data_IF_222043749587
#
_entry.id   IF_222043749587
#
_cell.length_a   1.000
_cell.length_b   1.000
_cell.length_c   1.000
_cell.angle_alpha   90.00
_cell.angle_beta   90.00
_cell.angle_gamma   90.00
#
_symmetry.space_group_name_H-M   'P 1'
#
loop_
_entity.id
_entity.type
_entity.pdbx_description
1 polymer ?
#
# COMPACT_ATOMS: atom_id res chain seq x y z
N UNK A 1 11.67 -16.07 -25.58
CA UNK A 1 10.57 -16.73 -26.03
C UNK A 1 10.28 -18.08 -24.85
N UNK A 2 9.40 -17.49 -23.66
CA UNK A 2 9.26 -19.18 -23.38
C UNK A 2 8.41 -19.80 -23.85
N UNK A 3 8.40 -20.84 -25.02
CA UNK A 3 7.48 -21.81 -25.07
C UNK A 3 7.79 -23.41 -24.78
N UNK A 4 6.67 -24.17 -24.63
CA UNK A 4 6.72 -25.45 -24.33
C UNK A 4 5.07 -26.16 -25.13
N UNK A 5 5.47 -27.19 -25.50
CA UNK A 5 4.50 -27.96 -25.95
C UNK A 5 4.09 -29.13 -24.64
N UNK A 6 1.85 -29.03 -24.82
CA UNK A 6 1.90 -29.89 -23.76
C UNK A 6 0.60 -30.70 -24.39
N UNK A 7 0.75 -32.10 -24.04
CA UNK A 7 0.06 -33.15 -24.30
C UNK A 7 -1.20 -33.07 -23.57
N UNK A 8 -2.37 -32.97 -23.52
CA UNK A 8 -3.65 -33.12 -22.31
C UNK A 8 -4.61 -34.39 -23.16
N UNK A 9 -4.57 -35.58 -21.93
CA UNK A 9 -5.47 -36.21 -22.36
C UNK A 9 -7.02 -36.26 -22.48
N UNK A 10 -7.64 -37.02 -23.36
CA UNK A 10 -9.17 -36.87 -22.83
C UNK A 10 -10.14 -36.51 -21.62
N UNK A 11 -10.61 -35.61 -20.91
CA UNK A 11 -10.71 -35.65 -19.87
C UNK A 11 -9.75 -35.46 -19.12
N UNK A 12 -8.28 -35.16 -18.84
CA UNK A 12 -7.57 -34.68 -17.92
C UNK A 12 -7.12 -33.06 -18.11
N UNK A 13 -6.59 -32.94 -17.30
CA UNK A 13 -5.78 -31.42 -17.15
C UNK A 13 -4.16 -31.43 -16.87
N UNK A 14 -3.42 -29.95 -17.03
CA UNK A 14 -2.78 -30.07 -16.70
C UNK A 14 -2.46 -28.29 -15.96
N UNK A 15 -2.03 -28.11 -15.17
CA UNK A 15 -1.53 -27.26 -14.20
C UNK A 15 0.00 -26.94 -14.24
N UNK A 16 0.41 -25.12 -14.54
CA UNK A 16 1.62 -24.29 -14.67
C UNK A 16 1.32 -23.31 -13.90
N UNK A 17 2.70 -23.35 -13.27
CA UNK A 17 2.70 -22.46 -12.10
C UNK A 17 3.86 -21.70 -12.28
N UNK A 18 4.19 -20.49 -12.40
CA UNK A 18 4.79 -19.42 -13.09
C UNK A 18 4.77 -18.00 -11.79
N UNK A 19 6.42 -18.13 -11.47
CA UNK A 19 7.41 -17.43 -10.77
C UNK A 19 7.57 -15.98 -11.16
N UNK A 20 7.09 -14.89 -11.18
CA UNK A 20 7.01 -13.74 -11.61
C UNK A 20 7.53 -12.73 -10.14
N UNK A 21 8.58 -12.10 -10.75
CA UNK A 21 9.41 -11.11 -9.56
C UNK A 21 10.23 -10.46 -10.30
N UNK A 22 10.80 -9.26 -9.39
CA UNK A 22 12.12 -8.68 -10.06
C UNK A 22 13.41 -8.70 -8.21
N UNK A 23 14.45 -8.42 -9.01
CA UNK A 23 15.60 -8.83 -8.27
C UNK A 23 16.59 -8.28 -8.41
N UNK A 24 18.07 -7.70 -7.42
CA UNK A 24 18.77 -6.63 -8.31
C UNK A 24 19.79 -7.83 -8.78
N UNK A 25 19.94 -9.07 -9.04
CA UNK A 25 21.05 -9.51 -9.39
C UNK A 25 20.52 -11.26 -9.85
N UNK A 26 20.94 -11.65 -10.53
CA UNK A 26 20.56 -13.24 -11.01
C UNK A 26 20.56 -14.11 -10.19
N UNK A 27 21.57 -14.22 -8.99
CA UNK A 27 21.47 -15.17 -7.88
C UNK A 27 20.50 -14.60 -7.04
N UNK A 28 20.38 -13.83 -6.62
CA UNK A 28 19.41 -13.21 -5.84
C UNK A 28 17.62 -13.75 -6.70
N UNK A 29 17.87 -13.39 -7.88
CA UNK A 29 16.81 -14.47 -8.82
C UNK A 29 16.25 -15.75 -8.32
N UNK A 30 17.27 -16.21 -8.52
CA UNK A 30 17.40 -17.93 -8.40
C UNK A 30 17.16 -18.48 -6.87
N UNK A 31 17.70 -17.51 -6.22
CA UNK A 31 17.19 -18.40 -5.10
C UNK A 31 15.83 -17.78 -4.38
N UNK A 32 15.58 -16.95 -5.07
CA UNK A 32 13.92 -16.53 -4.70
C UNK A 32 13.30 -17.36 -5.55
N UNK A 33 13.64 -18.36 -6.51
CA UNK A 33 12.58 -19.34 -7.26
C UNK A 33 12.58 -20.06 -6.81
N UNK A 34 14.04 -20.83 -5.87
CA UNK A 34 13.65 -21.71 -5.02
C UNK A 34 13.11 -21.74 -4.12
N UNK A 35 12.86 -20.91 -3.16
CA UNK A 35 12.51 -20.23 -2.10
C UNK A 35 10.83 -20.12 -2.68
N UNK A 36 10.34 -19.99 -3.67
CA UNK A 36 9.53 -19.53 -3.91
C UNK A 36 8.29 -20.83 -4.06
N UNK A 37 9.14 -21.51 -4.95
CA UNK A 37 8.80 -23.12 -5.44
C UNK A 37 8.51 -23.65 -4.69
N UNK A 38 9.23 -24.08 -4.06
CA UNK A 38 9.15 -24.80 -2.43
C UNK A 38 8.05 -24.70 -1.60
N UNK A 39 6.92 -23.35 -1.49
CA UNK A 39 5.80 -23.19 -1.39
C UNK A 39 5.01 -23.58 -2.21
N UNK A 40 3.71 -24.49 -1.98
CA UNK A 40 2.84 -24.83 -2.39
C UNK A 40 1.74 -23.88 -2.68
N UNK A 41 0.49 -23.72 -3.99
CA UNK A 41 0.20 -22.70 -4.56
C UNK A 41 -1.20 -22.62 -3.63
N UNK A 42 -1.86 -23.72 -3.49
CA UNK A 42 -3.13 -23.62 -2.69
C UNK A 42 -2.57 -23.00 -1.27
N UNK A 43 -1.76 -23.07 -0.35
CA UNK A 43 -0.72 -22.45 0.89
C UNK A 43 -1.07 -21.28 0.51
N UNK A 44 -0.16 -20.99 -0.67
CA UNK A 44 -0.03 -19.48 -1.00
C UNK A 44 -1.74 -18.56 -1.15
N UNK A 45 -2.17 -19.33 -1.72
CA UNK A 45 -3.56 -18.64 -2.23
C UNK A 45 -4.41 -18.53 -1.01
N UNK A 46 -3.81 -19.08 -0.12
CA UNK A 46 -4.72 -19.15 1.30
C UNK A 46 -4.39 -17.77 2.70
N UNK A 47 -2.93 -18.03 2.77
CA UNK A 47 -2.10 -17.19 3.32
C UNK A 47 -2.57 -15.77 2.63
N UNK A 48 -2.62 -15.71 1.29
CA UNK A 48 -2.77 -14.05 0.82
C UNK A 48 -4.41 -13.64 0.66
N UNK A 49 -5.42 -14.88 0.91
CA UNK A 49 -6.39 -14.53 1.13
C UNK A 49 -6.96 -13.74 2.74
N UNK A 50 -6.04 -15.06 3.23
CA UNK A 50 -6.14 -14.39 5.39
C UNK A 50 -5.58 -13.08 5.48
N UNK A 51 -4.75 -12.75 4.60
CA UNK A 51 -3.92 -11.54 4.77
C UNK A 51 -4.98 -10.25 4.10
N UNK A 52 -5.33 -10.49 3.01
CA UNK A 52 -7.14 -9.54 3.09
C UNK A 52 -7.94 -9.64 3.69
N UNK A 53 -8.38 -10.78 4.05
CA UNK A 53 -9.96 -10.49 4.39
C UNK A 53 -9.72 -10.20 6.34
N UNK A 54 -8.23 -10.42 6.86
CA UNK A 54 -7.40 -9.84 8.16
C UNK A 54 -8.08 -7.98 8.08
N UNK A 55 -7.81 -7.45 7.21
CA UNK A 55 -7.39 -5.77 6.65
C UNK A 55 -9.14 -5.57 6.06
N UNK A 56 -9.85 -6.69 5.60
CA UNK A 56 -10.94 -6.19 4.35
C UNK A 56 -12.13 -6.41 5.52
N UNK A 57 -11.80 -7.35 6.56
CA UNK A 57 -13.28 -7.51 7.32
C UNK A 57 -12.77 -6.74 8.60
N UNK A 58 -12.41 -5.29 9.54
CA UNK A 58 -11.84 -4.13 9.58
C UNK A 58 -13.58 -4.05 10.22
N UNK A 59 -13.84 -3.68 8.96
CA UNK A 59 -14.88 -2.27 9.15
C UNK A 59 -15.88 -3.45 8.00
N UNK A 60 -17.03 -3.79 8.55
CA UNK A 60 -18.72 -4.27 7.90
C UNK A 60 -19.39 -3.28 8.06
N UNK A 61 -20.56 -3.20 7.45
CA UNK A 61 -21.47 -2.62 7.22
C UNK A 61 -22.59 -3.72 6.63
N UNK A 62 -23.99 -4.09 6.67
CA UNK A 62 -24.67 -4.62 6.53
C UNK A 62 -26.13 -3.25 6.41
N UNK A 63 -26.69 -3.37 4.92
CA UNK A 63 -27.58 -2.32 4.81
C UNK A 63 -28.14 -3.32 4.03
N UNK A 64 -29.68 -2.94 3.36
CA UNK A 64 -30.66 -3.61 2.59
C UNK A 64 -29.95 -3.61 1.28
N UNK A 65 -28.84 -2.28 1.25
CA UNK A 65 -28.45 -2.22 -0.77
C UNK A 65 -27.24 -3.59 0.16
N UNK A 66 -27.55 -4.13 -0.69
CA UNK A 66 -26.05 -5.60 -1.24
C UNK A 66 -24.87 -4.67 -1.89
N UNK A 67 -25.25 -3.98 -3.33
CA UNK A 67 -23.90 -3.32 -3.51
C UNK A 67 -23.13 -2.44 -2.74
N UNK A 68 -24.07 -1.31 -1.87
CA UNK A 68 -23.10 -0.82 -1.00
C UNK A 68 -22.52 -1.50 -0.01
N UNK A 69 -22.72 -2.32 0.43
CA UNK A 69 -22.49 -3.48 1.32
C UNK A 69 -21.01 -4.20 0.73
N UNK A 70 -21.07 -4.30 -0.83
CA UNK A 70 -19.78 -5.08 -1.23
C UNK A 70 -18.86 -3.65 -2.01
N UNK A 71 -19.29 -2.58 -1.79
CA UNK A 71 -18.46 -1.50 -1.64
C UNK A 71 -17.74 -1.05 -1.01
N UNK A 72 -18.42 -0.94 0.52
CA UNK A 72 -17.78 -0.24 1.48
C UNK A 72 -16.84 -1.54 2.08
N UNK A 73 -17.67 -2.62 2.71
CA UNK A 73 -16.53 -3.54 3.02
C UNK A 73 -15.69 -4.52 2.12
N UNK A 74 -15.54 -4.19 1.02
CA UNK A 74 -14.18 -4.84 0.04
C UNK A 74 -13.92 -3.95 -0.82
N UNK A 75 -14.56 -3.37 -1.74
CA UNK A 75 -13.88 -2.50 -3.33
C UNK A 75 -13.28 -1.27 -2.44
N UNK A 76 -13.81 -0.72 -1.88
CA UNK A 76 -12.97 1.29 -1.36
C UNK A 76 -11.53 0.71 -0.72
N UNK A 77 -11.38 -0.19 0.77
CA UNK A 77 -10.72 -0.42 1.65
C UNK A 77 -9.51 -0.90 0.57
N UNK A 78 -10.19 -1.87 -0.16
CA UNK A 78 -9.43 -2.87 -1.31
C UNK A 78 -8.18 -2.09 -1.96
N UNK A 79 -9.24 -1.18 -2.86
CA UNK A 79 -8.61 -0.24 -3.80
C UNK A 79 -7.95 1.00 -3.21
N UNK A 80 -7.64 1.69 -2.08
CA UNK A 80 -7.37 2.57 -1.19
C UNK A 80 -6.35 2.00 -1.16
N UNK A 81 -5.92 0.70 -0.51
CA UNK A 81 -4.74 0.24 0.13
C UNK A 81 -3.70 -0.22 -1.22
N UNK A 82 -4.39 -1.30 -2.07
CA UNK A 82 -3.38 -1.72 -3.04
C UNK A 82 -3.39 -0.62 -3.83
N UNK A 83 -3.87 0.04 -4.78
CA UNK A 83 -3.78 1.50 -5.41
C UNK A 83 -2.48 2.71 -5.04
N UNK A 84 -3.40 3.31 -3.57
CA UNK A 84 -3.16 4.22 -3.50
C UNK A 84 -1.76 4.65 -2.66
N UNK A 85 -2.18 3.24 -1.63
CA UNK A 85 -0.72 3.02 -0.78
C UNK A 85 0.22 2.21 -0.94
N UNK A 86 0.04 1.34 -1.47
CA UNK A 86 1.16 -0.07 -1.96
C UNK A 86 1.83 0.51 -3.48
N UNK A 87 0.61 0.47 -4.17
CA UNK A 87 1.16 0.92 -5.64
C UNK A 87 1.43 2.46 -6.13
N UNK A 88 0.87 3.20 -5.16
CA UNK A 88 1.21 4.63 -5.08
C UNK A 88 0.85 5.27 -6.46
N UNK A 89 -0.34 4.51 -7.06
CA UNK A 89 -0.80 4.60 -8.54
C UNK A 89 -2.15 5.00 -8.54
N UNK A 90 -2.30 5.83 -9.68
CA UNK A 90 -4.10 6.05 -9.88
C UNK A 90 -4.17 6.38 -11.51
N UNK A 91 -5.04 6.61 -11.86
CA UNK A 91 -5.01 7.00 -13.28
C UNK A 91 -4.31 8.76 -13.67
N UNK A 92 -3.91 9.26 -12.52
CA UNK A 92 -3.09 10.37 -12.65
C UNK A 92 -2.07 10.62 -12.35
N UNK A 93 -1.33 9.28 -11.37
CA UNK A 93 -0.46 9.15 -10.74
C UNK A 93 0.19 7.68 -10.90
N UNK A 94 1.17 8.08 -11.57
CA UNK A 94 1.89 6.89 -12.39
C UNK A 94 3.18 6.61 -11.68
N UNK A 95 3.99 7.65 -10.92
CA UNK A 95 5.34 7.10 -10.82
C UNK A 95 6.07 6.11 -9.77
N UNK A 96 4.80 5.81 -8.97
CA UNK A 96 5.23 5.01 -7.31
C UNK A 96 5.72 6.04 -6.46
N UNK A 97 5.92 7.10 -6.50
CA UNK A 97 6.10 8.22 -5.70
C UNK A 97 5.63 9.15 -4.68
N UNK A 98 6.17 9.32 -3.61
CA UNK A 98 5.15 9.52 -2.47
C UNK A 98 4.78 11.44 -2.69
N UNK A 99 3.25 11.80 -2.54
CA UNK A 99 2.98 13.00 -2.87
C UNK A 99 2.36 13.60 -1.30
N UNK A 100 3.03 14.95 -0.99
CA UNK A 100 3.03 14.95 0.38
C UNK A 100 1.82 14.88 1.28
N UNK A 101 0.78 15.91 0.35
CA UNK A 101 -0.86 15.78 1.04
C UNK A 101 -1.67 13.85 0.43
N UNK A 102 -0.92 13.69 -0.74
CA UNK A 102 -1.76 12.76 -1.19
C UNK A 102 -1.62 11.42 0.10
N UNK A 103 -0.36 10.98 0.56
CA UNK A 103 -0.27 9.65 1.50
C UNK A 103 -0.74 10.73 2.92
N UNK A 104 -0.78 11.26 3.65
CA UNK A 104 -1.37 11.86 4.43
C UNK A 104 -2.59 11.56 4.57
N UNK A 105 -3.64 11.58 3.48
CA UNK A 105 -4.85 11.79 2.98
C UNK A 105 -5.49 10.78 2.88
N UNK A 106 -5.10 10.09 2.42
CA UNK A 106 -5.18 8.53 1.79
C UNK A 106 -4.90 7.64 3.21
N UNK A 107 -4.15 7.72 3.79
CA UNK A 107 -4.01 6.69 4.84
C UNK A 107 -4.78 6.98 6.16
N UNK A 108 -5.27 8.59 6.22
CA UNK A 108 -6.03 8.51 7.49
C UNK A 108 -7.85 8.02 7.25
N UNK A 109 -7.87 7.74 5.90
CA UNK A 109 -9.04 6.94 5.10
C UNK A 109 -8.79 5.77 6.23
N UNK A 110 -7.96 5.09 6.61
CA UNK A 110 -7.52 3.84 7.47
C UNK A 110 -7.24 3.81 8.70
N UNK A 111 -7.67 5.24 8.97
CA UNK A 111 -7.32 4.89 10.59
C UNK A 111 -8.09 3.65 11.46
N UNK A 112 -9.28 3.29 11.29
CA UNK A 112 -10.16 2.31 11.76
C UNK A 112 -9.32 1.17 10.78
N UNK A 113 -8.54 0.95 10.18
CA UNK A 113 -8.27 -0.03 9.32
C UNK A 113 -7.07 -0.62 9.80
N UNK A 114 -6.16 0.26 9.89
CA UNK A 114 -4.51 0.04 10.29
C UNK A 114 -4.29 1.45 10.79
N UNK A 115 -4.10 1.90 12.02
CA UNK A 115 -3.05 3.53 12.38
C UNK A 115 -2.45 3.36 12.18
N UNK A 116 -1.42 2.07 11.87
CA UNK A 116 0.06 1.84 11.98
C UNK A 116 0.55 2.81 10.53
N UNK A 117 -0.65 3.07 9.26
CA UNK A 117 -0.61 3.52 7.83
C UNK A 117 -0.23 4.54 8.11
N UNK A 118 -1.01 5.58 8.98
CA UNK A 118 -1.41 6.84 8.94
C UNK A 118 -0.13 7.45 9.96
N UNK A 119 0.24 6.55 11.18
CA UNK A 119 1.73 7.03 12.04
C UNK A 119 2.90 7.20 10.70
N UNK A 120 3.58 6.05 10.10
CA UNK A 120 4.76 5.98 9.25
C UNK A 120 3.86 6.76 8.63
N UNK A 121 3.44 7.16 7.40
CA UNK A 121 3.00 8.68 6.07
C UNK A 121 3.53 9.99 7.35
N UNK A 122 2.45 10.06 8.04
CA UNK A 122 2.91 11.12 9.22
C UNK A 122 4.68 11.74 9.54
N UNK A 123 5.10 10.37 9.80
CA UNK A 123 6.88 10.67 10.01
C UNK A 123 7.53 10.73 8.88
N UNK A 124 7.12 9.71 7.68
CA UNK A 124 7.63 9.99 6.57
C UNK A 124 7.83 11.63 6.02
N UNK A 125 6.52 11.82 5.88
CA UNK A 125 6.12 13.55 5.31
C UNK A 125 6.75 14.61 6.46
N UNK A 126 6.78 13.94 7.82
CA UNK A 126 7.49 15.35 8.92
C UNK A 126 8.88 15.52 8.15
N UNK A 127 9.60 14.69 7.84
CA UNK A 127 11.13 14.38 7.50
C UNK A 127 11.41 15.07 6.34
N UNK A 128 9.93 15.77 5.31
CA UNK A 128 10.54 16.35 4.19
C UNK A 128 9.51 17.73 4.40
N UNK A 129 9.77 18.35 5.29
CA UNK A 129 9.64 19.56 5.70
C UNK A 129 10.98 20.46 6.15
N UNK A 130 11.42 21.61 6.11
CA UNK A 130 12.48 22.50 6.13
C UNK A 130 12.21 23.49 6.67
N UNK A 131 13.64 24.24 7.35
CA UNK A 131 13.56 24.94 8.33
C UNK A 131 12.86 26.33 7.68
N UNK A 132 12.51 26.49 6.44
CA UNK A 132 11.88 27.64 6.10
C UNK A 132 10.32 27.31 6.32
N UNK A 133 9.79 25.96 6.55
CA UNK A 133 8.02 25.82 6.79
C UNK A 133 7.39 25.01 5.69
N UNK A 134 7.68 25.41 4.79
CA UNK A 134 7.37 24.82 3.22
C UNK A 134 8.39 23.19 3.45
N UNK A 135 7.93 22.40 2.22
CA UNK A 135 8.30 20.98 2.24
C UNK A 135 8.42 20.57 0.61
N UNK A 136 9.03 19.03 0.47
CA UNK A 136 9.44 18.44 -0.58
C UNK A 136 7.75 17.85 -0.96
N UNK A 137 6.59 18.66 -1.76
CA UNK A 137 6.10 18.54 -2.33
C UNK A 137 5.51 17.00 -2.55
N UNK A 138 6.72 16.52 -3.74
CA UNK A 138 6.85 15.09 -4.10
C UNK A 138 8.28 14.64 -4.09
N UNK A 139 8.21 13.50 -3.74
CA UNK A 139 9.70 12.56 -3.91
C UNK A 139 9.32 10.71 -4.16
N UNK A 140 10.26 10.52 -4.67
CA UNK A 140 11.12 9.35 -5.13
C UNK A 140 11.20 8.43 -3.34
N UNK A 141 10.89 7.38 -3.63
CA UNK A 141 11.31 6.54 -2.20
C UNK A 141 12.75 5.98 -2.36
N UNK A 142 13.80 6.05 -3.41
CA UNK A 142 14.65 5.34 -3.49
C UNK A 142 15.93 6.03 -4.02
N UNK A 143 15.59 7.88 -4.06
CA UNK A 143 16.50 8.34 -4.33
C UNK A 143 16.62 9.56 -3.83
N UNK A 144 15.31 10.18 -3.02
CA UNK A 144 15.03 11.23 -2.63
C UNK A 144 14.77 12.50 -3.35
N UNK A 145 14.88 12.24 -4.92
CA UNK A 145 15.07 13.16 -5.58
C UNK A 145 13.15 13.49 -5.87
N UNK A 146 12.72 14.68 -5.91
CA UNK A 146 11.88 15.49 -5.50
C UNK A 146 11.76 16.96 -6.07
N UNK A 147 10.68 17.35 -5.75
CA UNK A 147 10.29 18.88 -5.82
C UNK A 147 9.73 19.55 -4.78
N UNK A 148 10.53 20.55 -4.54
CA UNK A 148 10.44 21.69 -3.45
C UNK A 148 9.39 22.42 -4.00
N UNK A 149 8.38 22.61 -3.26
CA UNK A 149 7.16 23.80 -3.44
C UNK A 149 6.56 24.54 -2.30
N UNK A 150 6.14 25.56 -2.53
CA UNK A 150 5.43 26.36 -1.23
C UNK A 150 4.19 26.46 -1.46
N UNK A 151 3.62 25.45 -1.96
CA UNK A 151 1.93 24.77 -2.42
C UNK A 151 1.24 25.10 -0.42
N UNK A 152 0.56 25.81 -0.42
CA UNK A 152 0.27 26.33 1.02
C UNK A 152 -0.60 25.10 1.67
N UNK A 153 -1.12 24.54 1.15
CA UNK A 153 -2.19 23.04 1.82
C UNK A 153 -1.07 22.26 2.17
N UNK A 154 0.22 21.87 1.78
CA UNK A 154 0.59 20.72 2.46
C UNK A 154 0.95 20.68 3.86
N UNK A 155 1.54 21.89 4.32
CA UNK A 155 1.94 21.98 5.67
C UNK A 155 0.54 22.05 6.54
N UNK A 156 -0.48 22.46 6.41
CA UNK A 156 -1.69 22.34 6.91
C UNK A 156 -1.79 20.80 7.33
N UNK A 157 -2.17 19.59 6.07
CA UNK A 157 -2.08 18.49 5.99
C UNK A 157 -1.61 17.35 6.74
N UNK A 158 -0.19 18.15 7.44
CA UNK A 158 0.40 17.51 8.31
C UNK A 158 0.39 17.42 9.99
N UNK A 159 -0.25 18.96 10.00
CA UNK A 159 -0.95 19.19 11.21
C UNK A 159 -2.27 18.60 11.76
N UNK A 160 -2.87 18.09 10.76
CA UNK A 160 -4.66 17.68 10.35
C UNK A 160 -4.65 16.41 10.65
N UNK A 161 -3.42 15.81 9.85
CA UNK A 161 -3.48 14.11 9.91
C UNK A 161 -2.35 13.98 11.01
N UNK A 162 -1.76 14.62 12.09
CA UNK A 162 -1.34 14.33 13.06
C UNK A 162 -1.71 14.71 14.43
N UNK A 163 -3.11 15.67 13.70
CA UNK A 163 -4.22 15.64 14.85
C UNK A 163 -5.26 14.35 15.19
N UNK A 164 -5.74 14.12 14.30
CA UNK A 164 -6.64 13.52 13.54
C UNK A 164 -6.17 11.75 14.14
N UNK A 165 -4.68 11.46 13.58
CA UNK A 165 -4.27 10.25 14.42
C UNK A 165 -4.34 10.10 15.50
N UNK A 166 -3.78 11.33 16.47
CA UNK A 166 -3.94 11.49 17.67
C UNK A 166 -5.38 11.00 18.49
N UNK A 167 -6.61 11.71 17.93
CA UNK A 167 -7.89 11.78 18.09
C UNK A 167 -7.83 10.72 18.00
N UNK A 168 -7.98 9.67 17.18
CA UNK A 168 -8.51 8.33 17.02
C UNK A 168 -7.39 7.31 17.57
N UNK A 169 -6.37 7.36 18.17
CA UNK A 169 -5.29 6.71 18.44
C UNK A 169 -5.14 6.53 19.68
N UNK A 170 -4.98 8.03 20.38
CA UNK A 170 -4.67 8.59 21.58
C UNK A 170 -3.07 8.34 21.43
N UNK A 171 -2.10 8.14 20.74
CA UNK A 171 -1.00 7.53 20.54
C UNK A 171 -0.28 8.86 20.27
N UNK A 172 -0.59 10.36 21.51
CA UNK A 172 0.37 11.96 21.63
C UNK A 172 1.85 11.23 21.55
N UNK A 173 2.10 10.42 21.72
CA UNK A 173 3.86 9.85 21.68
C UNK A 173 4.62 10.47 20.49
N UNK A 174 4.02 10.60 19.05
CA UNK A 174 4.07 10.33 17.97
C UNK A 174 4.66 11.98 17.77
N UNK A 175 4.04 12.82 18.61
CA UNK A 175 4.94 14.39 18.54
C UNK A 175 6.42 14.36 19.74
N UNK A 176 6.43 13.21 20.30
CA UNK A 176 8.07 13.08 20.75
C UNK A 176 9.16 12.49 19.83
N UNK A 177 8.69 11.94 17.93
CA UNK A 177 9.51 11.47 17.70
C UNK A 177 10.84 11.99 16.86
N UNK A 178 11.78 11.56 17.18
CA UNK A 178 13.13 12.27 16.42
C UNK A 178 13.39 11.68 14.72
N UNK A 179 13.20 12.88 14.02
CA UNK A 179 12.95 12.64 12.64
C UNK A 179 14.05 13.45 11.92
#
# INVERSE_FOLDING_TARGET
VIASDIDIPAGGDVTLFWLLGDAATAAEASALVQTHRDKDFDRRLADNERVWRGFLDTIQVETPDKALNAMVNHWLPYQSLACRIRARSAFYQASGAFGFRDQLQDTLALLAHDPKLARDQILNAARRQFQEGDVQHWWLPRTDAGVRTMISDDVVWLAHATARYIEVTGDAAILKEQI
#
